data_IF_620430620721
#
_entry.id   IF_620430620721
#
_cell.length_a   1.000
_cell.length_b   1.000
_cell.length_c   1.000
_cell.angle_alpha   90.00
_cell.angle_beta   90.00
_cell.angle_gamma   90.00
#
_symmetry.space_group_name_H-M   'P 1'
#
loop_
_entity.id
_entity.type
_entity.pdbx_description
1 polymer ?
#
# COMPACT_ATOMS: atom_id res chain seq x y z
N UNK A 1 31.28 -30.60 -31.54
CA UNK A 1 30.12 -30.49 -31.45
C UNK A 1 29.78 -29.39 -30.45
N UNK A 2 29.05 -28.69 -31.12
CA UNK A 2 29.10 -27.61 -30.05
C UNK A 2 28.01 -28.00 -29.10
N UNK A 3 28.10 -27.99 -27.80
CA UNK A 3 27.31 -28.22 -26.73
C UNK A 3 26.00 -27.33 -26.91
N UNK A 4 24.51 -27.69 -27.00
CA UNK A 4 23.60 -26.86 -26.85
C UNK A 4 23.66 -25.98 -25.56
N UNK A 5 23.50 -24.62 -25.78
CA UNK A 5 23.28 -23.75 -24.22
C UNK A 5 22.65 -24.19 -23.42
N UNK A 6 22.97 -24.88 -22.18
CA UNK A 6 22.11 -24.64 -21.29
C UNK A 6 20.99 -23.80 -21.37
N UNK A 7 19.83 -24.41 -21.32
CA UNK A 7 19.03 -23.38 -21.33
C UNK A 7 18.66 -22.86 -20.10
N UNK A 8 18.83 -21.73 -19.72
CA UNK A 8 18.30 -21.06 -18.70
C UNK A 8 17.13 -21.86 -17.85
N UNK A 9 16.68 -22.44 -16.37
CA UNK A 9 15.82 -22.73 -16.40
C UNK A 9 14.29 -21.60 -16.27
N UNK A 10 13.23 -22.22 -16.21
CA UNK A 10 12.00 -21.20 -17.25
C UNK A 10 12.15 -20.27 -15.97
N UNK A 11 11.68 -19.15 -16.44
CA UNK A 11 11.67 -17.56 -15.62
C UNK A 11 10.35 -17.97 -14.70
N UNK A 12 9.18 -18.77 -14.69
CA UNK A 12 8.20 -19.00 -13.77
C UNK A 12 8.49 -19.86 -12.58
N UNK A 13 9.52 -21.07 -13.14
CA UNK A 13 10.07 -21.96 -12.43
C UNK A 13 10.79 -21.50 -11.17
N UNK A 14 12.01 -20.46 -12.07
CA UNK A 14 12.77 -19.39 -11.33
C UNK A 14 11.92 -18.83 -10.00
N UNK A 15 11.31 -18.17 -10.32
CA UNK A 15 10.34 -17.44 -9.60
C UNK A 15 9.32 -17.81 -8.40
N UNK A 16 9.20 -19.26 -8.98
CA UNK A 16 7.86 -19.80 -8.13
C UNK A 16 8.49 -20.11 -6.98
N UNK A 17 10.29 -20.94 -7.25
CA UNK A 17 11.46 -21.06 -5.93
C UNK A 17 11.56 -19.87 -4.87
N UNK A 18 11.95 -18.52 -5.62
CA UNK A 18 11.93 -17.69 -5.08
C UNK A 18 10.75 -16.94 -3.97
N UNK A 19 9.96 -17.01 -4.24
CA UNK A 19 8.83 -16.51 -3.37
C UNK A 19 8.70 -17.47 -2.31
N UNK A 20 8.89 -18.29 -1.94
CA UNK A 20 9.30 -18.64 -0.36
C UNK A 20 10.26 -19.01 0.27
N UNK A 21 11.37 -18.34 -0.10
CA UNK A 21 11.95 -18.76 0.25
C UNK A 21 12.64 -16.49 0.49
N UNK A 22 12.16 -15.82 -0.07
CA UNK A 22 12.27 -14.16 -0.08
C UNK A 22 11.90 -14.36 1.35
N UNK A 23 10.69 -14.36 2.09
CA UNK A 23 11.11 -13.71 3.57
C UNK A 23 12.06 -14.37 4.37
N UNK A 24 12.85 -15.29 4.26
CA UNK A 24 14.45 -15.59 5.10
C UNK A 24 15.30 -15.50 4.50
N UNK A 25 15.60 -14.73 3.00
CA UNK A 25 16.45 -14.43 2.68
C UNK A 25 17.23 -12.79 2.91
N UNK A 26 15.84 -12.39 3.23
CA UNK A 26 15.40 -10.56 3.21
C UNK A 26 15.14 -10.02 4.67
N UNK A 27 14.99 -10.93 5.83
CA UNK A 27 14.68 -10.75 7.08
C UNK A 27 15.18 -9.70 7.60
N UNK A 28 16.75 -9.49 7.45
CA UNK A 28 17.37 -8.78 8.15
C UNK A 28 18.67 -8.53 6.78
N UNK A 29 18.09 -8.24 5.68
CA UNK A 29 18.89 -7.86 4.99
C UNK A 29 19.51 -6.08 4.85
N UNK A 30 19.94 -5.43 4.77
CA UNK A 30 20.50 -4.34 4.51
C UNK A 30 19.88 -3.56 3.10
N UNK A 31 19.76 -2.45 3.23
CA UNK A 31 19.42 -2.04 1.91
C UNK A 31 20.10 -2.09 1.28
N UNK A 32 21.50 -2.14 0.72
CA UNK A 32 22.21 -2.80 -0.13
C UNK A 32 22.10 -3.77 -0.88
N UNK A 33 21.74 -4.96 -0.20
CA UNK A 33 21.35 -6.26 -0.70
C UNK A 33 19.70 -5.83 -0.80
N UNK A 34 19.21 -5.69 -0.42
CA UNK A 34 17.51 -5.38 -1.03
C UNK A 34 17.54 -4.54 -2.28
N UNK A 35 18.84 -3.82 -2.17
CA UNK A 35 18.69 -3.15 -3.70
C UNK A 35 19.20 -4.15 -5.26
N UNK A 36 20.86 -4.58 -4.13
CA UNK A 36 21.00 -5.93 -5.48
C UNK A 36 20.06 -6.76 -5.86
N UNK A 37 19.35 -7.39 -4.69
CA UNK A 37 18.21 -8.34 -5.43
C UNK A 37 17.41 -7.74 -6.46
N UNK A 38 16.69 -6.68 -6.20
CA UNK A 38 15.84 -5.86 -7.02
C UNK A 38 16.25 -5.54 -8.31
N UNK A 39 17.82 -5.24 -8.54
CA UNK A 39 18.69 -4.85 -9.90
C UNK A 39 18.68 -6.14 -10.21
N UNK A 40 18.95 -7.39 -9.16
CA UNK A 40 18.84 -8.86 -9.93
C UNK A 40 17.46 -9.24 -11.22
N UNK A 41 16.12 -9.14 -10.35
CA UNK A 41 14.81 -9.41 -11.06
C UNK A 41 14.71 -8.49 -11.90
N UNK A 42 15.25 -6.97 -12.04
CA UNK A 42 15.19 -5.80 -12.83
C UNK A 42 15.75 -6.61 -14.17
N UNK A 43 17.15 -6.51 -14.10
CA UNK A 43 17.58 -7.54 -15.46
C UNK A 43 16.94 -9.19 -15.85
N UNK A 44 16.31 -9.75 -14.93
CA UNK A 44 15.68 -10.97 -15.29
C UNK A 44 14.46 -10.74 -16.32
N UNK A 45 13.95 -9.66 -16.02
CA UNK A 45 12.73 -9.03 -16.42
C UNK A 45 13.04 -8.66 -18.11
N UNK A 46 14.01 -7.94 -17.80
CA UNK A 46 14.75 -7.42 -19.44
C UNK A 46 15.31 -8.50 -19.88
N UNK A 47 16.03 -9.66 -19.14
CA UNK A 47 16.40 -10.90 -20.08
C UNK A 47 15.22 -11.51 -20.21
N UNK A 48 14.26 -12.22 -19.91
CA UNK A 48 13.25 -13.05 -20.15
C UNK A 48 11.88 -12.51 -20.41
N UNK A 49 12.07 -10.93 -21.18
CA UNK A 49 10.87 -10.67 -21.93
C UNK A 49 10.98 -10.77 -23.13
N UNK A 50 10.30 -12.37 -23.18
CA UNK A 50 9.98 -13.13 -24.52
C UNK A 50 8.53 -12.55 -25.03
N UNK A 51 8.59 -13.40 -26.56
CA UNK A 51 6.87 -12.50 -26.52
C UNK A 51 6.15 -12.33 -26.02
N UNK A 52 5.58 -12.25 -24.76
CA UNK A 52 4.78 -11.11 -23.58
C UNK A 52 5.97 -9.91 -23.06
N UNK A 53 6.61 -9.74 -23.12
CA UNK A 53 7.51 -8.82 -22.60
C UNK A 53 6.26 -8.21 -21.38
N UNK A 54 5.62 -7.60 -21.57
CA UNK A 54 4.52 -7.17 -20.09
C UNK A 54 4.44 -8.06 -19.19
N UNK A 55 4.11 -9.74 -19.63
CA UNK A 55 3.70 -10.39 -18.36
C UNK A 55 5.13 -10.80 -17.18
N UNK A 56 6.27 -10.81 -17.61
CA UNK A 56 7.01 -10.86 -17.15
C UNK A 56 7.20 -9.79 -15.79
N UNK A 57 7.38 -8.80 -15.97
CA UNK A 57 7.47 -7.90 -14.59
C UNK A 57 6.01 -7.88 -14.40
N UNK A 58 4.35 -7.83 -14.81
CA UNK A 58 3.41 -8.02 -13.87
C UNK A 58 3.77 -8.81 -12.85
N UNK A 59 4.23 -10.35 -13.40
CA UNK A 59 4.47 -11.65 -12.60
C UNK A 59 5.16 -11.06 -11.11
N UNK A 60 6.17 -10.96 -11.67
CA UNK A 60 7.43 -10.13 -10.36
C UNK A 60 6.86 -9.08 -9.62
N UNK A 61 5.97 -8.40 -10.27
CA UNK A 61 5.39 -7.38 -9.38
C UNK A 61 4.13 -8.56 -8.22
N UNK A 62 3.76 -9.16 -9.03
CA UNK A 62 2.36 -9.72 -8.20
C UNK A 62 3.54 -10.76 -6.87
N UNK A 63 4.32 -11.76 -7.16
CA UNK A 63 5.43 -11.84 -6.36
C UNK A 63 5.79 -11.08 -5.21
N UNK A 64 6.16 -10.03 -5.48
CA UNK A 64 6.35 -9.04 -4.43
C UNK A 64 5.44 -8.63 -3.30
N UNK A 65 4.24 -8.52 -4.41
CA UNK A 65 3.22 -8.07 -3.58
C UNK A 65 2.45 -9.43 -2.68
N UNK A 66 2.55 -10.22 -2.97
CA UNK A 66 2.10 -11.62 -2.17
C UNK A 66 2.84 -12.23 -1.23
N UNK A 67 4.29 -12.15 -1.20
CA UNK A 67 5.42 -11.46 0.13
C UNK A 67 5.08 -11.01 0.97
N UNK A 68 4.09 -9.85 0.84
CA UNK A 68 4.04 -9.18 1.61
C UNK A 68 2.70 -9.63 2.28
N UNK A 69 1.73 -10.45 1.83
CA UNK A 69 0.49 -11.21 2.53
C UNK A 69 1.09 -12.80 2.94
N UNK A 70 2.64 -12.73 2.87
CA UNK A 70 2.83 -14.47 3.80
C UNK A 70 2.26 -14.90 5.44
N UNK A 71 1.51 -15.70 5.35
CA UNK A 71 1.16 -15.73 6.52
C UNK A 71 2.77 -15.71 8.08
N UNK A 72 2.64 -15.08 8.65
CA UNK A 72 3.94 -15.02 9.97
C UNK A 72 3.23 -14.97 11.24
N UNK A 73 4.15 -15.77 12.24
CA UNK A 73 3.62 -16.24 13.41
C UNK A 73 2.83 -14.78 14.19
N UNK A 74 3.30 -13.60 13.93
CA UNK A 74 3.39 -12.26 14.87
C UNK A 74 2.89 -11.07 13.68
N UNK A 75 2.05 -10.02 14.05
CA UNK A 75 2.09 -8.84 13.69
C UNK A 75 2.89 -7.74 13.29
N UNK A 76 3.88 -7.77 14.11
CA UNK A 76 5.29 -7.08 14.05
C UNK A 76 6.78 -8.06 12.87
N UNK A 77 6.08 -8.99 12.79
CA UNK A 77 6.52 -9.78 11.88
C UNK A 77 6.24 -9.89 10.70
N UNK A 78 4.92 -9.58 10.13
CA UNK A 78 4.14 -8.96 8.93
C UNK A 78 4.42 -7.58 8.65
N UNK A 79 4.42 -7.15 9.63
CA UNK A 79 5.03 -5.50 9.36
C UNK A 79 6.46 -5.37 8.78
N UNK A 80 7.50 -6.22 9.33
CA UNK A 80 8.67 -6.40 9.27
C UNK A 80 8.61 -6.37 7.26
N UNK A 81 7.99 -7.72 6.92
CA UNK A 81 8.36 -8.46 5.67
C UNK A 81 7.74 -7.08 5.11
N UNK A 82 6.67 -6.64 5.27
CA UNK A 82 5.47 -5.93 4.28
C UNK A 82 6.36 -4.40 3.94
N UNK A 83 7.23 -3.95 4.64
CA UNK A 83 8.07 -3.05 4.70
C UNK A 83 9.51 -3.50 4.00
N UNK A 84 10.00 -5.00 3.90
CA UNK A 84 10.89 -5.30 3.11
C UNK A 84 10.57 -5.62 1.53
N UNK A 85 8.93 -5.72 1.55
CA UNK A 85 8.32 -5.82 0.27
C UNK A 85 8.07 -5.02 -0.55
N UNK A 86 8.25 -3.66 -0.06
CA UNK A 86 7.69 -2.11 -0.09
C UNK A 86 9.07 -1.43 -0.77
N UNK A 87 10.18 -2.00 0.03
CA UNK A 87 11.58 -1.01 -1.03
C UNK A 87 11.61 -2.04 -1.43
N UNK A 88 11.65 -3.33 -1.82
CA UNK A 88 12.49 -4.52 -2.77
C UNK A 88 11.37 -3.59 -4.00
N UNK A 89 10.08 -3.46 -3.89
CA UNK A 89 9.13 -2.88 -4.87
C UNK A 89 9.82 -1.35 -5.05
N UNK A 90 10.26 -0.83 -4.68
CA UNK A 90 10.93 0.82 -4.93
C UNK A 90 11.77 0.36 -5.58
N UNK A 91 12.84 -0.22 -5.42
CA UNK A 91 14.21 -0.03 -6.00
C UNK A 91 13.92 -0.83 -7.41
N UNK A 92 13.43 -2.02 -7.42
CA UNK A 92 12.82 -2.96 -8.65
C UNK A 92 12.14 -1.83 -9.40
N UNK A 93 11.03 -1.02 -9.11
CA UNK A 93 10.51 0.01 -9.71
C UNK A 93 11.39 1.03 -10.57
N UNK A 94 12.16 1.41 -9.74
CA UNK A 94 13.36 2.65 -10.21
C UNK A 94 14.73 2.11 -11.08
N UNK A 95 14.92 0.63 -11.32
CA UNK A 95 15.92 0.08 -11.86
C UNK A 95 15.26 -1.13 -13.19
N UNK A 96 13.85 -0.78 -13.40
CA UNK A 96 13.26 -1.72 -14.51
C UNK A 96 13.54 -0.50 -15.83
N UNK A 97 13.62 -0.81 -16.87
CA UNK A 97 13.33 0.13 -18.00
C UNK A 97 11.77 0.34 -17.72
N UNK A 98 11.90 1.58 -18.12
CA UNK A 98 10.39 2.39 -18.16
C UNK A 98 9.41 1.86 -19.26
N UNK A 99 9.41 0.87 -19.80
CA UNK A 99 8.23 0.37 -20.62
C UNK A 99 7.84 -1.12 -20.02
N UNK A 100 8.43 -1.31 -18.59
CA UNK A 100 8.15 -2.22 -17.98
C UNK A 100 7.83 -1.75 -16.54
N UNK A 101 7.64 -0.49 -16.19
CA UNK A 101 7.37 0.41 -15.21
C UNK A 101 5.56 0.13 -14.87
N UNK A 102 4.72 0.29 -16.15
CA UNK A 102 3.03 -0.01 -15.80
C UNK A 102 3.03 -1.12 -15.44
N UNK A 103 3.32 -1.84 -15.83
CA UNK A 103 3.38 -3.54 -15.66
C UNK A 103 3.63 -3.98 -14.29
N UNK A 104 4.66 -3.45 -13.72
CA UNK A 104 4.91 -3.49 -12.24
C UNK A 104 4.28 -2.97 -11.17
N UNK A 105 3.64 -2.06 -11.65
CA UNK A 105 2.45 -0.80 -10.90
C UNK A 105 0.86 -2.05 -11.57
N UNK A 106 0.66 -2.21 -12.44
CA UNK A 106 -0.45 -2.94 -12.53
C UNK A 106 -0.46 -4.13 -12.06
N UNK A 107 0.65 -4.91 -11.57
CA UNK A 107 1.00 -6.46 -10.67
C UNK A 107 0.28 -5.71 -9.54
N UNK A 108 0.52 -4.83 -8.75
CA UNK A 108 0.41 -4.49 -7.88
C UNK A 108 -1.24 -4.58 -7.49
N UNK A 109 -1.82 -3.08 -8.51
CA UNK A 109 -3.15 -2.19 -8.28
C UNK A 109 -4.35 -3.39 -8.68
N UNK A 110 -4.31 -4.49 -9.32
CA UNK A 110 -4.87 -5.55 -9.90
C UNK A 110 -5.04 -6.09 -8.64
N UNK A 111 -4.11 -6.48 -7.83
CA UNK A 111 -5.03 -7.16 -6.56
C UNK A 111 -5.73 -6.40 -5.77
N UNK A 112 -5.56 -5.09 -5.60
CA UNK A 112 -5.91 -3.96 -4.93
C UNK A 112 -7.72 -3.54 -5.41
N UNK A 113 -7.35 -3.41 -6.64
CA UNK A 113 -9.01 -3.65 -7.38
C UNK A 113 -9.50 -4.25 -7.40
N UNK A 114 -9.52 -5.26 -7.10
CA UNK A 114 -10.79 -6.41 -6.91
C UNK A 114 -11.53 -6.53 -5.33
N UNK A 115 -10.50 -5.84 -4.65
CA UNK A 115 -11.38 -5.60 -3.36
C UNK A 115 -12.79 -5.55 -2.88
N UNK A 116 -13.42 -4.69 -3.67
CA UNK A 116 -14.55 -4.31 -4.00
C UNK A 116 -15.36 -5.84 -3.89
N UNK A 117 -14.55 -6.31 -5.06
CA UNK A 117 -15.72 -7.73 -5.10
C UNK A 117 -15.50 -8.92 -4.66
N UNK A 118 -14.20 -9.12 -4.07
CA UNK A 118 -13.57 -10.18 -3.25
C UNK A 118 -13.75 -10.07 -1.99
N UNK A 119 -13.31 -8.88 -1.54
CA UNK A 119 -13.25 -8.80 0.14
C UNK A 119 -12.10 -8.91 0.32
N UNK A 120 -12.12 -8.63 1.94
CA UNK A 120 -10.94 -8.44 2.46
C UNK A 120 -9.83 -9.24 2.83
N UNK A 121 -10.46 -10.71 2.06
CA UNK A 121 -9.53 -11.78 2.02
C UNK A 121 -8.83 -11.73 0.89
N UNK A 122 -8.41 -10.70 -0.04
CA UNK A 122 -7.86 -10.68 -0.65
C UNK A 122 -6.62 -9.55 -0.63
N UNK A 123 -6.94 -8.53 -0.10
CA UNK A 123 -5.93 -7.42 0.55
C UNK A 123 -5.97 -7.70 1.67
N UNK A 124 -4.86 -8.57 2.39
CA UNK A 124 -3.84 -8.50 3.64
C UNK A 124 -3.74 -7.52 4.45
N UNK A 125 -3.09 -7.38 5.60
CA UNK A 125 -2.65 -6.38 6.58
C UNK A 125 -1.59 -6.16 5.62
N UNK A 126 -0.76 -7.53 5.33
CA UNK A 126 0.59 -6.94 4.56
C UNK A 126 0.74 -6.01 3.58
N UNK A 127 -0.19 -6.30 2.85
CA UNK A 127 -0.48 -5.50 1.33
C UNK A 127 -0.68 -4.19 1.77
N UNK A 128 -1.86 -3.78 2.65
CA UNK A 128 -2.63 -2.53 2.74
C UNK A 128 -1.25 -1.68 3.22
N UNK A 129 -0.48 -2.37 4.47
CA UNK A 129 1.07 -1.98 4.64
C UNK A 129 1.96 -1.52 3.89
N UNK A 130 1.96 -2.81 2.74
CA UNK A 130 3.11 -2.54 1.81
C UNK A 130 2.33 -0.99 0.90
N UNK A 131 1.41 -0.29 0.33
CA UNK A 131 1.18 0.20 -0.28
C UNK A 131 1.62 1.58 0.76
N UNK A 132 0.77 1.63 1.90
CA UNK A 132 1.40 2.91 2.66
C UNK A 132 2.66 3.14 2.64
N UNK A 133 3.65 1.71 3.23
CA UNK A 133 4.58 2.14 2.96
C UNK A 133 5.43 2.57 1.94
N UNK A 134 4.83 2.26 0.47
CA UNK A 134 5.34 2.72 -0.68
C UNK A 134 4.97 4.12 -1.01
N UNK A 135 4.06 4.69 -0.11
CA UNK A 135 3.57 6.08 -0.53
C UNK A 135 4.73 6.84 0.05
N UNK A 136 5.47 6.10 1.67
CA UNK A 136 5.98 7.29 2.74
C UNK A 136 7.57 7.09 1.79
N UNK A 137 7.74 6.01 1.09
CA UNK A 137 9.45 6.13 0.48
C UNK A 137 9.14 6.91 -0.96
N UNK A 138 7.87 7.14 -1.67
CA UNK A 138 7.82 7.93 -2.59
C UNK A 138 7.89 9.43 -2.09
N UNK A 139 7.19 10.07 -0.74
CA UNK A 139 7.44 11.21 -0.35
C UNK A 139 8.91 11.96 0.41
N UNK A 140 9.41 10.81 0.83
CA UNK A 140 10.59 10.56 1.35
C UNK A 140 11.74 10.59 0.23
N UNK A 141 11.47 10.89 -0.96
CA UNK A 141 12.23 11.04 -2.51
C UNK A 141 11.61 12.02 -3.28
N UNK A 142 10.53 12.97 -2.65
CA UNK A 142 10.31 14.11 -3.57
C UNK A 142 9.59 13.62 -4.93
N UNK A 143 9.32 12.14 -4.79
CA UNK A 143 8.91 11.84 -6.44
C UNK A 143 6.93 11.57 -6.26
N UNK A 144 7.14 12.84 -7.00
CA UNK A 144 5.51 13.14 -6.79
C UNK A 144 4.26 12.62 -7.86
N UNK A 145 5.29 11.82 -8.71
CA UNK A 145 4.44 10.76 -9.81
C UNK A 145 3.98 9.48 -9.41
N UNK A 146 4.96 9.19 -8.56
CA UNK A 146 5.08 7.22 -7.30
C UNK A 146 3.99 8.08 -6.18
N UNK A 147 3.97 8.73 -6.33
CA UNK A 147 3.38 9.44 -4.73
C UNK A 147 1.99 9.36 -4.90
N UNK A 148 1.51 9.91 -6.31
CA UNK A 148 -0.11 9.78 -6.57
C UNK A 148 -0.43 8.44 -6.78
N UNK A 149 0.44 7.90 -7.65
CA UNK A 149 0.11 6.45 -7.66
C UNK A 149 -0.19 5.55 -6.67
N UNK A 150 0.62 5.82 -5.64
CA UNK A 150 0.60 5.06 -4.33
C UNK A 150 -0.26 5.51 -3.75
N UNK A 151 -0.87 6.92 -3.70
CA UNK A 151 -2.41 7.49 -3.37
C UNK A 151 -3.61 7.11 -3.79
N UNK A 152 -3.67 6.72 -5.20
CA UNK A 152 -4.68 6.97 -5.41
C UNK A 152 -4.76 5.04 -4.97
N UNK A 153 -3.77 3.84 -5.01
CA UNK A 153 -3.66 2.57 -4.66
C UNK A 153 -4.85 3.01 -3.24
N UNK A 154 -4.09 3.26 -2.65
CA UNK A 154 -4.49 3.28 -0.84
C UNK A 154 -6.01 3.76 -1.00
N UNK A 155 -6.65 4.59 -1.57
CA UNK A 155 -7.88 5.34 -1.83
C UNK A 155 -8.53 4.02 -2.26
N UNK A 156 -8.57 3.35 -3.80
CA UNK A 156 -9.26 2.54 -3.98
C UNK A 156 -9.06 1.19 -3.44
N UNK A 157 -8.54 1.10 -2.51
CA UNK A 157 -8.34 -0.01 -1.39
C UNK A 157 -9.37 0.11 -0.23
N UNK A 158 -8.94 1.59 0.22
CA UNK A 158 -9.75 1.95 1.76
C UNK A 158 -11.35 2.33 1.27
N UNK A 159 -11.55 2.43 0.09
CA UNK A 159 -12.92 2.83 -0.57
C UNK A 159 -13.77 1.37 -0.86
N UNK A 160 -13.18 0.67 -1.56
CA UNK A 160 -13.34 -0.95 -1.91
C UNK A 160 -13.54 -1.69 -1.07
N UNK A 161 -13.05 -1.40 0.53
CA UNK A 161 -13.17 -2.02 1.39
C UNK A 161 -14.85 -1.57 2.06
N UNK A 162 -15.06 -0.39 2.10
CA UNK A 162 -15.97 -0.11 2.31
C UNK A 162 -17.20 0.16 1.80
N UNK A 163 -17.58 -0.31 -0.05
CA UNK A 163 -18.11 -0.70 -0.56
C UNK A 163 -18.58 -2.17 -0.15
N UNK A 164 -17.29 -2.99 -0.52
CA UNK A 164 -17.92 -4.12 0.27
C UNK A 164 -18.27 -4.48 0.96
N UNK A 165 -18.10 -4.48 2.31
CA UNK A 165 -18.85 -3.82 3.90
C UNK A 165 -20.36 -3.89 3.30
N UNK A 166 -20.67 -2.16 2.42
CA UNK A 166 -22.04 -2.20 2.09
C UNK A 166 -22.96 -3.40 0.92
N UNK A 167 -22.23 -4.11 0.68
CA UNK A 167 -22.47 -4.80 -0.32
C UNK A 167 -23.04 -6.24 0.49
N UNK A 168 -22.25 -6.52 1.25
CA UNK A 168 -22.24 -8.01 2.46
C UNK A 168 -23.47 -7.55 3.25
N UNK A 169 -23.59 -6.14 3.88
CA UNK A 169 -24.48 -6.12 4.57
C UNK A 169 -24.16 -6.57 5.74
N UNK A 170 -22.70 -6.45 6.29
CA UNK A 170 -22.27 -6.71 7.32
C UNK A 170 -20.91 -6.04 8.11
N UNK A 171 -21.10 -6.20 8.61
CA UNK A 171 -19.88 -5.81 9.59
C UNK A 171 -18.35 -6.98 9.69
N UNK A 172 -17.22 -6.71 9.09
CA UNK A 172 -16.52 -7.71 9.02
C UNK A 172 -14.86 -6.92 9.65
N UNK A 173 -14.56 -7.81 11.01
CA UNK A 173 -13.59 -6.82 11.83
C UNK A 173 -12.18 -6.52 10.94
N UNK A 174 -12.06 -7.57 10.09
CA UNK A 174 -10.52 -7.31 8.92
C UNK A 174 -10.48 -6.20 8.35
N UNK A 175 -11.95 -5.41 8.09
CA UNK A 175 -11.79 -4.76 7.20
C UNK A 175 -11.59 -3.45 8.12
N UNK A 176 -12.25 -3.58 9.40
CA UNK A 176 -11.88 -1.97 10.46
C UNK A 176 -10.69 -2.14 10.60
N UNK A 177 -9.64 -3.30 10.62
CA UNK A 177 -8.54 -3.22 11.33
C UNK A 177 -7.54 -3.01 9.84
N UNK A 178 -8.03 -3.13 8.72
CA UNK A 178 -7.09 -2.58 7.59
C UNK A 178 -7.14 -1.18 7.54
N UNK A 179 -8.87 -0.49 7.57
CA UNK A 179 -8.64 0.76 7.40
C UNK A 179 -8.10 2.02 8.58
N UNK A 180 -7.45 1.00 9.54
CA UNK A 180 -6.88 1.28 10.98
C UNK A 180 -5.38 1.78 10.10
N UNK A 181 -4.66 0.53 9.44
CA UNK A 181 -3.87 1.56 8.75
C UNK A 181 -3.50 2.39 7.86
N UNK A 182 -4.79 2.64 6.99
CA UNK A 182 -4.84 3.64 5.96
C UNK A 182 -5.37 4.89 7.65
N UNK A 183 -6.45 4.90 8.00
CA UNK A 183 -6.12 5.95 9.03
C UNK A 183 -4.73 6.39 9.59
N UNK A 184 -4.17 5.91 10.08
CA UNK A 184 -2.79 5.72 10.79
C UNK A 184 -2.04 6.45 9.97
N UNK A 185 -1.30 5.63 8.82
CA UNK A 185 -0.22 6.44 7.43
C UNK A 185 -0.91 7.04 6.89
N UNK A 186 -2.68 7.74 6.99
CA UNK A 186 -2.90 8.70 5.97
C UNK A 186 -2.72 9.75 7.30
N UNK A 187 -2.72 9.74 8.51
CA UNK A 187 -2.82 10.54 9.74
C UNK A 187 -1.34 11.09 10.03
N UNK A 188 -0.37 10.43 9.85
CA UNK A 188 0.70 10.68 10.38
C UNK A 188 2.12 11.23 9.27
N UNK A 189 1.23 11.09 7.87
CA UNK A 189 2.37 11.56 7.02
C UNK A 189 1.79 11.96 6.07
N UNK A 190 0.62 11.57 5.22
CA UNK A 190 -0.27 11.94 4.27
C UNK A 190 -1.67 13.20 4.69
N UNK A 191 -1.83 13.59 5.86
CA UNK A 191 -2.90 14.63 6.49
C UNK A 191 -1.93 15.71 6.13
N UNK A 192 -1.24 16.34 6.21
CA UNK A 192 0.06 17.48 6.41
C UNK A 192 -0.73 17.71 4.46
N UNK A 193 -0.81 16.79 3.35
CA UNK A 193 -1.28 16.90 1.98
C UNK A 193 -3.03 17.02 1.95
N UNK A 194 -3.51 17.90 1.18
CA UNK A 194 -5.28 18.11 1.08
C UNK A 194 -5.60 16.89 0.66
N UNK A 195 -5.35 16.24 -0.08
CA UNK A 195 -5.70 14.65 -0.74
C UNK A 195 -5.70 13.71 0.65
N UNK A 196 -4.87 13.61 1.28
CA UNK A 196 -4.81 12.62 2.09
C UNK A 196 -6.27 12.85 3.34
N UNK A 197 -6.59 14.25 3.37
CA UNK A 197 -7.24 14.66 5.01
C UNK A 197 -8.79 14.47 3.74
N UNK A 198 -8.92 14.92 2.30
CA UNK A 198 -10.09 14.90 1.68
C UNK A 198 -10.41 12.71 1.97
N UNK A 199 -9.34 12.27 1.89
CA UNK A 199 -9.63 10.58 1.59
C UNK A 199 -10.13 10.26 3.15
N UNK A 200 -9.69 10.84 3.95
CA UNK A 200 -9.61 10.38 5.44
C UNK A 200 -11.11 10.98 5.86
N UNK A 201 -11.69 11.96 5.65
CA UNK A 201 -13.45 12.62 5.35
C UNK A 201 -13.92 11.48 4.63
N UNK A 202 -13.72 11.57 3.65
CA UNK A 202 -14.59 10.64 2.86
C UNK A 202 -14.53 9.06 3.16
N UNK A 203 -13.46 8.65 4.11
CA UNK A 203 -13.84 7.41 4.84
C UNK A 203 -14.59 7.38 5.97
N UNK A 204 -14.60 8.68 6.91
CA UNK A 204 -15.13 8.70 8.03
C UNK A 204 -16.38 9.09 8.08
N UNK A 205 -16.68 9.78 6.69
CA UNK A 205 -18.08 9.84 6.88
C UNK A 205 -19.16 8.61 5.98
N UNK A 206 -18.34 7.77 5.26
CA UNK A 206 -18.75 6.66 4.91
C UNK A 206 -18.98 5.59 5.80
N UNK A 207 -17.85 5.42 6.72
CA UNK A 207 -17.82 4.61 7.82
C UNK A 207 -19.40 4.86 8.71
N UNK A 208 -19.44 6.53 9.05
CA UNK A 208 -20.36 6.70 9.67
C UNK A 208 -22.36 6.53 8.89
N UNK A 209 -22.05 6.49 7.68
CA UNK A 209 -22.93 5.88 7.18
C UNK A 209 -23.26 4.63 7.54
N UNK A 210 -22.38 3.69 6.94
CA UNK A 210 -22.24 2.13 7.25
C UNK A 210 -22.81 2.22 8.92
N UNK A 211 -22.49 2.53 10.05
CA UNK A 211 -23.03 2.58 10.97
C UNK A 211 -24.50 2.99 11.18
N UNK A 212 -25.00 3.32 10.57
CA UNK A 212 -26.73 4.14 10.47
C UNK A 212 -27.63 3.21 9.57
N UNK A 213 -26.62 2.39 8.86
CA UNK A 213 -27.52 1.97 7.71
C UNK A 213 -27.23 0.42 7.75
N UNK A 214 -26.20 0.00 7.89
CA UNK A 214 -26.05 -1.66 8.27
C UNK A 214 -26.88 -2.05 9.66
N UNK A 215 -27.57 -2.95 9.79
CA UNK A 215 -27.85 -3.83 10.49
C UNK A 215 -27.02 -3.97 11.69
N UNK A 216 -27.77 -3.45 13.04
CA UNK A 216 -26.86 -3.04 14.57
C UNK A 216 -25.55 -4.33 14.26
N UNK A 217 -24.39 -3.67 15.05
CA UNK A 217 -22.88 -4.60 15.03
C UNK A 217 -23.46 -5.92 15.95
N UNK A 218 -23.16 -6.72 15.70
CA UNK A 218 -23.30 -8.50 16.64
C UNK A 218 -22.36 -7.94 18.07
N UNK A 219 -21.62 -6.78 18.55
CA UNK A 219 -21.17 -6.50 19.63
C UNK A 219 -20.76 -5.39 19.84
N UNK A 220 -20.51 -5.01 21.25
CA UNK A 220 -20.54 -3.63 21.72
C UNK A 220 -18.65 -3.23 21.79
N UNK A 221 -17.87 -4.75 21.36
CA UNK A 221 -16.71 -4.04 21.11
C UNK A 221 -16.81 -3.31 19.49
N UNK A 222 -17.32 -4.09 18.60
CA UNK A 222 -17.23 -3.96 17.50
C UNK A 222 -18.15 -2.62 17.47
N UNK A 223 -18.64 -1.83 17.70
CA UNK A 223 -19.52 -0.29 17.85
C UNK A 223 -18.49 -0.01 18.00
N UNK A 224 -17.14 -0.05 19.23
CA UNK A 224 -16.43 0.54 20.22
C UNK A 224 -15.35 1.19 19.03
N UNK A 225 -15.16 -0.29 18.24
CA UNK A 225 -14.00 -0.55 16.97
C UNK A 225 -14.36 0.88 16.06
N UNK A 226 -15.65 0.99 15.57
CA UNK A 226 -16.08 1.59 14.33
C UNK A 226 -16.17 3.20 14.98
N UNK A 227 -16.78 3.32 15.94
CA UNK A 227 -16.66 4.62 16.73
C UNK A 227 -14.89 5.48 16.99
N UNK A 228 -13.90 4.14 17.42
CA UNK A 228 -12.58 5.05 17.53
C UNK A 228 -11.92 5.42 16.35
N UNK A 229 -12.42 4.63 15.08
CA UNK A 229 -11.94 4.84 13.83
C UNK A 229 -12.61 6.21 12.87
N UNK A 230 -13.53 6.51 13.68
CA UNK A 230 -14.55 7.55 12.58
C UNK A 230 -13.71 8.75 13.47
N UNK A 231 -13.86 8.64 14.92
CA UNK A 231 -13.14 9.91 15.96
C UNK A 231 -11.78 9.76 15.40
N UNK A 232 -10.76 8.87 15.10
CA UNK A 232 -9.05 8.73 14.70
C UNK A 232 -9.38 9.69 13.73
N UNK A 233 -10.26 9.34 12.38
CA UNK A 233 -10.15 9.91 11.02
C UNK A 233 -10.35 11.85 11.48
N UNK A 234 -11.43 11.95 12.11
CA UNK A 234 -11.71 13.53 12.76
C UNK A 234 -10.62 14.01 13.35
N UNK A 235 -10.00 13.27 14.43
CA UNK A 235 -8.98 14.21 15.05
C UNK A 235 -7.80 14.55 13.94
N UNK A 236 -7.25 13.46 13.08
CA UNK A 236 -6.49 13.95 12.22
C UNK A 236 -7.12 15.08 11.29
N UNK A 237 -8.09 15.38 10.56
CA UNK A 237 -8.40 16.13 10.76
C UNK A 237 -8.56 17.78 10.98
N UNK A 238 -8.92 17.62 12.12
CA UNK A 238 -9.05 18.81 13.14
C UNK A 238 -7.28 18.89 13.30
N UNK A 239 -6.62 18.50 13.42
CA UNK A 239 -5.56 18.88 14.21
C UNK A 239 -4.35 19.23 12.91
N UNK A 240 -5.03 19.00 11.97
CA UNK A 240 -4.06 19.43 10.48
C UNK A 240 -4.43 20.51 10.41
N UNK A 241 -6.37 20.87 10.06
CA UNK A 241 -6.75 22.42 9.91
C UNK A 241 -6.45 23.19 11.09
N UNK A 242 -5.97 23.03 12.35
CA UNK A 242 -5.06 23.86 13.05
C UNK A 242 -4.35 24.21 13.05
N UNK A 243 -2.99 23.24 12.59
CA UNK A 243 -1.40 23.05 12.25
C UNK A 243 -1.55 24.34 11.33
N UNK A 244 -2.33 24.16 9.98
CA UNK A 244 -2.48 25.06 8.86
C UNK A 244 -2.68 26.65 9.01
N UNK A 245 -3.76 26.63 10.18
CA UNK A 245 -4.13 28.16 10.56
C UNK A 245 -3.30 28.56 11.56
N UNK A 246 -2.53 27.82 12.26
CA UNK A 246 -1.48 28.33 12.66
C UNK A 246 -0.23 28.69 12.34
N UNK A 247 -0.15 28.11 10.94
CA UNK A 247 0.95 28.33 9.87
C UNK A 247 0.42 29.49 8.83
N UNK A 248 -0.25 29.87 8.39
CA UNK A 248 -1.08 31.05 8.09
C UNK A 248 -1.12 31.94 8.63
N UNK A 249 -1.61 32.14 10.16
CA UNK A 249 -1.12 33.04 11.01
C UNK A 249 -0.19 33.22 11.32
N UNK A 250 0.71 32.91 11.32
CA UNK A 250 2.48 32.72 11.56
C UNK A 250 2.98 33.83 10.31
N UNK A 251 2.19 32.90 9.43
CA UNK A 251 2.99 33.61 7.91
C UNK A 251 2.45 34.88 7.31
N UNK A 252 1.27 35.12 7.94
CA UNK A 252 0.39 37.00 8.22
C UNK A 252 1.19 37.65 9.02
N UNK A 253 1.68 37.34 10.19
CA UNK A 253 2.29 38.40 11.03
C UNK A 253 3.61 38.14 10.57
N UNK A 254 4.35 37.41 9.95
CA UNK A 254 5.88 38.14 9.37
C UNK A 254 5.68 38.90 8.04
N UNK A 255 4.14 39.11 7.31
CA UNK A 255 4.49 39.95 6.22
C UNK A 255 3.69 40.97 6.83
N UNK A 256 3.62 41.36 8.11
CA UNK A 256 2.70 42.42 8.77
C UNK A 256 1.41 42.83 8.29
N UNK A 257 0.58 41.74 8.63
CA UNK A 257 -0.48 41.53 8.41
C UNK A 257 -1.08 41.01 9.69
N UNK A 258 -1.33 41.67 10.37
CA UNK A 258 -1.32 41.13 11.96
C UNK A 258 -1.83 41.75 13.42
N UNK A 259 -1.21 43.15 13.36
CA UNK A 259 -1.59 43.70 14.49
C UNK A 259 -2.31 44.80 13.85
N UNK A 260 -3.67 44.43 14.45
CA UNK A 260 -4.63 45.72 15.37
C UNK A 260 -5.17 45.01 16.53
#
# INVERSE_FOLDING_TARGET
MAQAPETLPDFSDRLSNLSPALPALLWNAHDDVLRFHACILARDIATHATVDRHYSAFTVARIVVQGASLPLPGEKETDQLAKICARIFRYLYGEVEEIFKYDLYRGMIDLVQTVEEKGPGLVTHGTMLMLCELYVLADDHDDVADRKIWFDGIRKAGVGLCKWTEGKREWNEDVLELLYYVEFTLGCKMGAQREGRALLFELSVTLRRLADTLPAPKSEELVRKIQRRVDGMQKVCLWMDQAEMDGMTAALRDIGIGSV
#
